data_IF_510584909859
#
_entry.id   IF_510584909859
#
_cell.length_a   1.000
_cell.length_b   1.000
_cell.length_c   1.000
_cell.angle_alpha   90.00
_cell.angle_beta   90.00
_cell.angle_gamma   90.00
#
_symmetry.space_group_name_H-M   'P 1'
#
loop_
_entity.id
_entity.type
_entity.pdbx_description
1 polymer ?
#
# COMPACT_ATOMS: atom_id res chain seq x y z
N UNK A 1 -22.88 72.99 36.82
CA UNK A 1 -24.40 73.22 38.15
C UNK A 1 -25.16 71.95 37.49
N UNK A 2 -25.48 71.40 38.92
CA UNK A 2 -26.03 70.60 39.06
C UNK A 2 -26.76 69.53 38.35
N UNK A 3 -26.37 68.26 39.23
CA UNK A 3 -27.27 66.93 38.98
C UNK A 3 -28.59 67.44 39.84
N UNK A 4 -29.88 66.49 38.97
CA UNK A 4 -30.31 65.24 40.38
C UNK A 4 -30.59 64.31 39.64
N UNK A 5 -29.81 62.98 40.11
CA UNK A 5 -31.05 61.86 40.83
C UNK A 5 -32.51 61.41 40.81
N UNK A 6 -32.18 59.91 40.64
CA UNK A 6 -33.11 58.93 40.85
C UNK A 6 -34.48 59.35 41.15
N UNK A 7 -35.20 58.50 40.62
CA UNK A 7 -35.29 56.97 40.91
C UNK A 7 -36.11 55.67 40.72
N UNK A 8 -35.79 54.66 41.32
CA UNK A 8 -36.11 53.23 41.00
C UNK A 8 -37.31 52.71 40.85
N UNK A 9 -38.01 52.06 40.09
CA UNK A 9 -39.08 51.59 40.66
C UNK A 9 -38.99 49.31 39.68
N UNK A 10 -38.94 48.73 40.70
CA UNK A 10 -39.29 47.50 40.48
C UNK A 10 -40.73 46.98 39.94
N UNK A 11 -40.30 46.30 39.02
CA UNK A 11 -41.73 45.38 38.80
C UNK A 11 -41.42 44.13 38.23
N UNK A 12 -41.98 43.03 39.08
CA UNK A 12 -41.81 41.54 39.22
C UNK A 12 -43.27 41.48 37.71
N UNK A 13 -42.03 41.12 36.34
CA UNK A 13 -43.42 40.16 35.78
C UNK A 13 -42.81 38.68 35.36
N UNK A 14 -44.32 38.35 35.66
CA UNK A 14 -44.10 36.75 35.77
C UNK A 14 -43.78 36.06 34.25
N UNK A 15 -42.80 35.02 34.60
CA UNK A 15 -42.43 34.13 33.06
C UNK A 15 -43.47 33.17 33.08
N UNK A 16 -44.65 33.44 31.85
CA UNK A 16 -45.23 31.97 31.11
C UNK A 16 -44.25 31.14 30.35
N UNK A 17 -44.26 30.44 30.78
CA UNK A 17 -43.42 29.10 29.79
C UNK A 17 -44.28 28.35 29.02
N UNK A 18 -44.43 29.18 27.81
CA UNK A 18 -45.10 28.25 27.03
C UNK A 18 -44.33 27.10 25.79
N UNK A 19 -44.24 25.77 26.22
CA UNK A 19 -43.88 25.39 25.54
C UNK A 19 -44.52 25.05 23.98
N UNK A 20 -43.44 25.23 23.44
CA UNK A 20 -43.63 24.44 21.66
C UNK A 20 -43.18 23.35 21.37
N UNK A 21 -43.78 22.32 20.82
CA UNK A 21 -43.72 21.44 20.61
C UNK A 21 -43.90 21.35 19.65
N UNK A 22 -42.46 21.32 18.94
CA UNK A 22 -42.14 21.18 17.44
C UNK A 22 -42.35 19.60 16.81
N UNK A 23 -42.94 19.18 16.37
CA UNK A 23 -42.52 18.00 15.99
C UNK A 23 -41.80 17.76 14.38
N UNK A 24 -40.49 17.98 14.77
CA UNK A 24 -39.88 17.66 13.57
C UNK A 24 -40.03 16.12 13.21
N UNK A 25 -40.42 15.79 11.89
CA UNK A 25 -40.32 14.71 10.81
C UNK A 25 -38.76 14.49 10.73
N UNK A 26 -38.17 13.86 11.70
CA UNK A 26 -37.23 13.44 11.08
C UNK A 26 -36.88 12.35 10.74
N UNK A 27 -36.70 12.37 9.09
CA UNK A 27 -36.15 11.02 8.51
C UNK A 27 -34.82 9.98 9.20
N UNK A 28 -35.25 8.83 9.86
CA UNK A 28 -34.81 8.09 10.23
C UNK A 28 -33.30 8.10 9.58
N UNK A 29 -32.26 8.34 10.32
CA UNK A 29 -30.97 8.39 9.59
C UNK A 29 -30.18 7.39 10.46
N UNK A 30 -30.43 5.95 9.82
CA UNK A 30 -29.90 5.11 10.56
C UNK A 30 -28.06 5.95 10.72
N UNK A 31 -27.74 5.21 11.61
CA UNK A 31 -26.01 5.32 11.76
C UNK A 31 -25.36 4.70 10.87
N UNK A 32 -24.27 5.19 10.24
CA UNK A 32 -23.49 4.62 9.05
C UNK A 32 -23.35 3.11 10.15
N UNK A 33 -24.18 1.87 9.44
CA UNK A 33 -23.28 0.62 9.38
C UNK A 33 -21.99 0.75 9.71
N UNK A 34 -21.50 0.36 10.57
CA UNK A 34 -19.92 0.40 11.06
C UNK A 34 -19.27 -0.46 10.13
N UNK A 35 -18.39 -0.05 9.54
CA UNK A 35 -17.71 -1.26 8.49
C UNK A 35 -17.00 -1.92 9.36
N UNK A 36 -16.51 -3.18 9.22
CA UNK A 36 -16.27 -4.44 9.89
C UNK A 36 -14.60 -3.43 10.65
N UNK A 37 -14.95 -3.69 12.09
CA UNK A 37 -13.94 -3.03 13.08
C UNK A 37 -12.70 -3.28 11.79
N UNK A 38 -11.42 -2.64 12.17
CA UNK A 38 -10.40 -3.22 11.49
C UNK A 38 -9.47 -3.80 12.55
N UNK A 39 -9.35 -5.02 12.23
CA UNK A 39 -8.45 -6.11 13.03
C UNK A 39 -7.49 -5.58 13.19
N UNK A 40 -6.60 -5.64 14.67
CA UNK A 40 -5.70 -5.24 15.36
C UNK A 40 -4.50 -6.06 14.58
N UNK A 41 -3.30 -5.29 14.08
CA UNK A 41 -2.04 -5.35 12.99
C UNK A 41 -1.92 -6.83 14.43
N UNK A 42 -0.95 -7.79 13.88
CA UNK A 42 -0.32 -8.70 14.80
C UNK A 42 0.68 -8.51 15.15
N UNK A 43 1.06 -9.06 16.07
CA UNK A 43 2.49 -8.59 17.44
C UNK A 43 3.37 -9.65 16.35
N UNK A 44 4.66 -9.83 15.94
CA UNK A 44 5.39 -10.21 15.39
C UNK A 44 6.58 -10.98 16.32
N UNK A 45 6.46 -12.40 16.96
CA UNK A 45 7.19 -12.54 17.74
C UNK A 45 8.79 -12.66 17.19
N UNK A 46 10.05 -11.84 17.95
CA UNK A 46 11.36 -11.70 17.25
C UNK A 46 12.03 -13.39 17.28
N UNK A 47 12.20 -13.70 16.65
CA UNK A 47 12.70 -15.25 17.03
C UNK A 47 14.12 -15.56 17.71
N UNK A 48 14.41 -15.85 18.59
CA UNK A 48 15.51 -16.02 19.11
C UNK A 48 16.33 -17.35 18.64
N UNK A 49 17.92 -16.78 19.04
CA UNK A 49 18.94 -17.78 18.88
C UNK A 49 18.88 -17.68 17.43
N UNK A 50 18.55 -16.84 16.67
CA UNK A 50 18.70 -16.93 14.75
C UNK A 50 20.07 -16.95 14.23
N UNK A 51 20.06 -17.10 13.57
CA UNK A 51 21.58 -17.31 12.71
C UNK A 51 21.65 -17.58 11.78
N UNK A 52 22.26 -16.61 10.87
CA UNK A 52 22.61 -16.60 9.29
C UNK A 52 24.25 -16.04 9.15
N UNK A 53 25.10 -16.75 9.70
CA UNK A 53 26.47 -16.98 9.38
C UNK A 53 26.95 -16.31 7.82
N UNK A 54 26.26 -17.08 6.94
CA UNK A 54 26.34 -17.22 5.39
C UNK A 54 25.84 -15.95 4.64
N UNK A 55 25.50 -14.98 5.51
CA UNK A 55 24.83 -13.46 4.84
C UNK A 55 25.49 -12.50 5.32
N UNK A 56 26.12 -12.09 3.89
CA UNK A 56 26.55 -10.87 4.41
C UNK A 56 25.58 -9.42 4.87
N UNK A 57 24.76 -9.48 4.54
CA UNK A 57 23.19 -8.12 4.57
C UNK A 57 23.20 -8.42 5.91
N UNK A 58 22.71 -9.83 6.69
CA UNK A 58 22.18 -10.49 7.53
C UNK A 58 23.27 -9.82 8.82
N UNK A 59 24.29 -10.36 8.65
CA UNK A 59 25.54 -9.92 9.52
C UNK A 59 25.73 -8.49 9.97
N UNK A 60 25.57 -7.42 8.52
CA UNK A 60 25.78 -6.15 8.54
C UNK A 60 24.28 -4.91 9.64
N UNK A 61 23.20 -6.26 9.07
CA UNK A 61 21.74 -6.22 9.75
C UNK A 61 21.84 -6.39 11.20
N UNK A 62 22.35 -7.06 11.60
CA UNK A 62 23.01 -7.61 12.84
C UNK A 62 23.70 -6.76 13.99
N UNK A 63 24.53 -6.63 13.38
CA UNK A 63 26.10 -5.45 14.18
C UNK A 63 25.09 -4.38 14.49
N UNK A 64 24.00 -3.48 13.47
CA UNK A 64 23.49 -2.49 13.26
C UNK A 64 22.34 -2.50 14.32
N UNK A 65 21.67 -3.85 14.61
CA UNK A 65 20.52 -4.13 15.41
C UNK A 65 19.33 -3.48 14.80
N UNK A 66 19.26 -3.45 13.50
CA UNK A 66 18.39 -3.47 12.16
C UNK A 66 18.18 -3.67 10.56
N UNK A 67 17.27 -3.85 10.07
CA UNK A 67 17.32 -3.70 8.88
C UNK A 67 16.69 -2.62 8.22
N UNK A 68 17.47 -2.36 6.99
CA UNK A 68 17.19 -0.80 5.97
C UNK A 68 16.41 -1.53 5.20
N UNK A 69 15.04 -1.07 5.10
CA UNK A 69 14.33 -1.63 3.94
C UNK A 69 13.71 -0.79 2.95
N UNK A 70 13.66 -1.34 2.09
CA UNK A 70 13.20 -0.43 0.62
C UNK A 70 12.05 -0.47 0.78
N UNK A 71 10.52 0.14 0.84
CA UNK A 71 9.28 0.53 0.42
C UNK A 71 8.93 1.66 -0.46
N UNK A 72 7.41 1.08 -0.80
CA UNK A 72 6.40 2.43 -1.24
C UNK A 72 5.98 3.28 -0.46
N UNK A 73 5.55 4.40 -0.54
CA UNK A 73 5.08 5.63 0.50
C UNK A 73 3.74 6.00 -0.05
N UNK A 74 3.20 5.66 -1.31
CA UNK A 74 2.10 6.33 -1.59
C UNK A 74 1.06 5.29 -2.15
N UNK A 75 1.17 3.95 -1.38
CA UNK A 75 0.40 3.19 -1.88
C UNK A 75 -0.76 2.60 -0.73
N UNK A 76 -2.00 3.54 -0.95
CA UNK A 76 -2.44 2.62 0.09
C UNK A 76 -2.84 1.74 0.27
N UNK A 77 -3.14 0.85 1.59
CA UNK A 77 -3.46 -0.65 2.06
C UNK A 77 -2.18 -1.06 2.19
N UNK A 78 -0.72 -1.03 1.07
CA UNK A 78 0.13 -1.41 0.84
C UNK A 78 1.49 -1.11 1.70
N UNK A 79 1.71 0.02 1.40
CA UNK A 79 3.17 0.91 1.26
C UNK A 79 2.68 2.37 1.28
N UNK A 80 2.46 2.99 2.42
CA UNK A 80 1.74 4.03 2.88
C UNK A 80 2.46 4.73 3.94
N UNK A 81 2.97 6.24 3.81
CA UNK A 81 3.76 6.74 4.64
C UNK A 81 3.12 7.87 5.18
N UNK A 82 2.13 7.88 6.55
CA UNK A 82 2.36 9.10 6.85
C UNK A 82 2.58 10.34 7.02
N UNK A 83 1.96 11.51 6.26
CA UNK A 83 3.25 12.56 6.04
C UNK A 83 3.16 13.42 7.52
N UNK A 84 2.48 13.14 8.79
CA UNK A 84 2.70 13.61 9.75
C UNK A 84 3.43 12.85 11.24
N UNK A 85 3.58 12.23 10.92
CA UNK A 85 4.86 11.00 11.76
C UNK A 85 5.62 10.55 11.14
N UNK A 86 5.57 10.49 9.40
CA UNK A 86 6.57 9.92 9.12
C UNK A 86 6.18 7.95 8.83
N UNK A 87 5.32 7.70 9.96
CA UNK A 87 5.26 6.56 10.02
C UNK A 87 4.97 5.37 8.75
N UNK A 88 5.64 4.42 8.46
CA UNK A 88 4.61 3.29 7.40
C UNK A 88 3.90 2.34 7.66
N UNK A 89 2.65 2.22 7.11
CA UNK A 89 1.89 1.31 7.49
C UNK A 89 1.41 0.29 5.83
N UNK A 90 0.73 -0.51 5.95
CA UNK A 90 0.46 -1.19 4.69
C UNK A 90 0.75 -2.70 4.58
N UNK A 91 0.03 -3.67 3.84
CA UNK A 91 0.44 -4.59 3.83
C UNK A 91 1.85 -5.05 3.28
N UNK A 92 2.48 -4.54 2.50
CA UNK A 92 3.92 -4.46 2.45
C UNK A 92 4.69 -4.57 3.16
N UNK A 93 4.44 -3.05 4.51
CA UNK A 93 5.09 -3.06 5.71
C UNK A 93 4.98 -3.83 6.51
N UNK A 94 4.10 -4.93 6.85
CA UNK A 94 3.51 -6.24 7.76
C UNK A 94 4.60 -7.10 7.01
N UNK A 95 4.44 -7.67 6.20
CA UNK A 95 5.08 -8.34 5.13
C UNK A 95 6.88 -7.81 5.36
N UNK A 96 7.18 -6.89 5.35
CA UNK A 96 8.53 -6.41 5.75
C UNK A 96 8.98 -6.80 7.22
N UNK A 97 8.19 -6.52 8.22
CA UNK A 97 8.08 -6.56 9.65
C UNK A 97 8.00 -8.28 9.85
N UNK A 98 7.68 -9.22 9.49
CA UNK A 98 7.52 -10.54 9.76
C UNK A 98 8.56 -11.13 9.62
N UNK A 99 9.05 -10.36 7.83
CA UNK A 99 10.50 -11.05 7.42
C UNK A 99 11.89 -10.41 8.74
N UNK A 100 11.63 -9.16 9.20
CA UNK A 100 12.56 -8.80 10.09
C UNK A 100 12.39 -9.66 11.87
N UNK A 101 11.59 -9.78 12.15
CA UNK A 101 11.07 -11.13 13.46
C UNK A 101 11.47 -12.38 13.30
N UNK A 102 11.34 -12.62 12.02
CA UNK A 102 11.50 -13.92 11.40
C UNK A 102 13.52 -14.66 11.19
N UNK A 103 14.03 -13.14 10.97
CA UNK A 103 15.14 -13.28 10.62
C UNK A 103 15.95 -12.76 12.16
N UNK A 104 15.13 -12.72 13.39
CA UNK A 104 16.05 -12.56 14.83
C UNK A 104 16.12 -10.65 14.96
N UNK A 105 15.39 -9.99 14.01
CA UNK A 105 15.86 -8.38 14.64
C UNK A 105 14.17 -7.61 14.78
N UNK A 106 14.16 -6.62 15.74
CA UNK A 106 13.07 -6.38 15.98
C UNK A 106 12.66 -5.40 15.22
N UNK A 107 10.97 -5.67 14.66
CA UNK A 107 10.62 -5.51 13.27
C UNK A 107 9.99 -3.92 14.01
N UNK A 108 9.93 -3.51 14.94
CA UNK A 108 9.99 -2.23 14.94
C UNK A 108 11.14 -0.92 14.93
N UNK A 109 12.41 -1.65 14.94
CA UNK A 109 13.55 -0.92 14.85
C UNK A 109 14.30 -0.72 12.93
N UNK A 110 13.26 -1.18 12.36
CA UNK A 110 13.29 -1.23 10.65
C UNK A 110 13.24 0.57 10.52
N UNK A 111 14.68 0.48 9.80
CA UNK A 111 14.73 2.02 9.08
C UNK A 111 13.98 1.53 7.41
N UNK A 112 12.55 2.11 7.43
CA UNK A 112 12.46 2.27 6.20
C UNK A 112 13.02 3.39 5.27
N UNK A 113 12.80 2.98 4.00
CA UNK A 113 13.39 3.98 2.84
C UNK A 113 12.47 3.88 1.62
N UNK A 114 12.01 5.30 1.42
CA UNK A 114 11.02 5.17 0.26
C UNK A 114 11.88 5.11 -1.06
N UNK A 115 11.49 3.91 -2.13
CA UNK A 115 12.78 3.43 -3.31
C UNK A 115 11.23 3.44 -4.28
N UNK A 116 11.56 4.42 -5.31
CA UNK A 116 10.83 4.74 -6.46
C UNK A 116 10.80 3.25 -7.34
N UNK A 117 10.19 2.98 -8.32
CA UNK A 117 10.34 1.96 -9.11
C UNK A 117 11.15 1.56 -9.70
N UNK A 118 11.66 2.81 -10.18
CA UNK A 118 13.13 2.90 -11.27
C UNK A 118 14.08 2.21 -10.58
N UNK A 119 14.31 2.75 -8.96
CA UNK A 119 15.31 2.40 -8.25
C UNK A 119 15.82 1.28 -7.42
N UNK A 120 14.67 0.47 -7.60
CA UNK A 120 14.44 -0.64 -6.86
C UNK A 120 16.14 -1.42 -7.50
N UNK A 121 16.57 -1.96 -8.32
CA UNK A 121 17.73 -2.60 -8.56
C UNK A 121 18.86 -2.04 -8.32
N UNK A 122 18.90 -1.35 -8.20
CA UNK A 122 20.13 0.11 -8.02
C UNK A 122 20.40 0.02 -6.46
N UNK A 123 19.03 0.06 -5.85
CA UNK A 123 19.51 0.54 -4.13
C UNK A 123 19.43 -0.64 -3.76
N UNK A 124 19.28 -2.03 -4.42
CA UNK A 124 19.49 -3.15 -3.41
C UNK A 124 21.39 -3.58 -3.83
N UNK A 125 21.40 -3.34 -5.13
CA UNK A 125 22.80 -3.49 -5.62
C UNK A 125 23.99 -2.78 -4.53
N UNK A 126 23.57 -1.49 -4.70
CA UNK A 126 24.64 -1.18 -3.90
C UNK A 126 24.45 -0.66 -2.63
N UNK A 127 23.51 -1.72 -1.84
CA UNK A 127 23.99 -1.95 -0.61
C UNK A 127 22.80 -0.53 0.82
N UNK A 128 22.20 -0.24 -0.23
CA UNK A 128 21.78 1.38 0.48
C UNK A 128 20.09 0.51 1.24
N UNK A 129 19.73 -0.50 0.97
CA UNK A 129 19.01 -1.39 1.90
C UNK A 129 19.19 -2.56 1.52
N UNK A 130 18.75 -3.62 2.77
CA UNK A 130 19.34 -5.09 3.34
C UNK A 130 18.36 -5.94 2.18
N UNK A 131 16.91 -5.35 2.29
CA UNK A 131 16.12 -5.95 0.96
C UNK A 131 14.84 -4.75 1.26
N UNK A 132 14.22 -5.18 -0.12
CA UNK A 132 12.62 -4.86 -0.38
C UNK A 132 11.75 -5.42 -0.31
N UNK A 133 10.49 -4.50 0.05
CA UNK A 133 9.19 -5.32 0.25
C UNK A 133 8.23 -3.66 -0.17
N UNK A 134 7.71 -4.00 -1.80
CA UNK A 134 6.78 -2.85 -2.52
C UNK A 134 6.41 -2.78 -3.88
N UNK A 135 4.98 -3.91 -3.62
CA UNK A 135 4.55 -4.36 -4.58
C UNK A 135 5.91 -4.98 -6.00
N UNK A 136 6.79 -5.75 -5.83
CA UNK A 136 7.73 -5.72 -6.76
C UNK A 136 7.89 -6.94 -7.31
N UNK A 137 7.01 -7.16 -8.50
CA UNK A 137 6.83 -7.98 -9.43
C UNK A 137 7.99 -8.72 -9.50
N UNK A 138 8.46 -10.11 -9.67
CA UNK A 138 9.26 -11.23 -9.99
C UNK A 138 9.06 -11.24 -11.51
N UNK A 139 10.11 -11.19 -12.28
CA UNK A 139 10.16 -11.53 -12.92
C UNK A 139 12.26 -11.94 -13.79
N UNK A 140 11.98 -12.42 -14.77
CA UNK A 140 13.44 -12.99 -15.32
C UNK A 140 14.64 -11.88 -15.61
N UNK A 141 13.84 -11.05 -15.55
CA UNK A 141 15.02 -10.04 -16.12
C UNK A 141 15.25 -9.07 -14.88
N UNK A 142 14.40 -9.06 -13.78
CA UNK A 142 14.55 -8.75 -12.48
C UNK A 142 16.45 -9.81 -11.76
N UNK A 143 15.36 -10.73 -11.96
CA UNK A 143 16.39 -12.10 -11.31
C UNK A 143 17.75 -12.21 -11.73
N UNK A 144 18.13 -11.69 -13.08
CA UNK A 144 19.67 -11.34 -13.14
C UNK A 144 20.34 -9.86 -12.60
N UNK A 145 19.27 -9.22 -11.73
CA UNK A 145 20.05 -8.22 -11.30
C UNK A 145 20.05 -8.17 -9.63
N UNK A 146 18.76 -9.05 -9.09
CA UNK A 146 18.68 -9.08 -7.55
C UNK A 146 17.90 -10.19 -7.43
N UNK A 147 18.11 -10.93 -6.57
CA UNK A 147 17.35 -11.96 -5.86
C UNK A 147 16.06 -11.92 -5.53
N UNK A 148 15.37 -12.72 -5.54
CA UNK A 148 13.83 -12.57 -4.68
C UNK A 148 13.34 -13.89 -3.66
N UNK A 149 13.15 -13.47 -2.91
CA UNK A 149 12.08 -14.44 -1.67
C UNK A 149 10.67 -14.70 -2.44
N UNK A 150 10.09 -14.93 -2.01
CA UNK A 150 8.48 -14.92 -2.32
C UNK A 150 7.57 -16.16 -3.25
N UNK A 151 6.78 -15.93 -4.57
CA UNK A 151 5.63 -14.60 -4.09
C UNK A 151 5.44 -14.61 -2.50
N UNK A 152 4.70 -13.75 -2.06
CA UNK A 152 4.14 -13.00 -0.98
C UNK A 152 2.36 -13.30 -1.04
N UNK A 153 2.24 -12.58 -2.73
CA UNK A 153 1.06 -11.76 -3.52
C UNK A 153 1.16 -11.70 -4.80
N UNK A 154 -0.11 -12.26 -5.02
CA UNK A 154 -0.45 -12.54 -6.48
C UNK A 154 -0.97 -11.81 -7.14
N UNK A 155 -1.15 -10.51 -7.53
CA UNK A 155 -1.50 -9.26 -8.63
C UNK A 155 -1.69 -9.79 -9.85
N UNK A 156 -2.74 -8.90 -10.62
CA UNK A 156 -2.65 -8.39 -12.06
C UNK A 156 -2.63 -6.92 -12.36
N UNK A 157 -1.79 -7.07 -13.65
CA UNK A 157 -2.23 -5.65 -14.68
C UNK A 157 -3.17 -5.39 -14.31
N UNK A 158 -4.07 -4.16 -14.18
CA UNK A 158 -5.72 -3.52 -14.28
C UNK A 158 -5.74 -1.86 -14.87
N UNK A 159 -7.06 -1.35 -14.60
CA UNK A 159 -7.35 0.11 -15.27
C UNK A 159 -7.82 0.76 -14.58
N UNK A 160 -7.20 1.72 -13.96
CA UNK A 160 -8.20 3.03 -12.55
C UNK A 160 -8.49 4.02 -13.86
N UNK A 161 -9.95 4.62 -13.43
CA UNK A 161 -10.65 5.39 -14.51
C UNK A 161 -11.23 6.59 -13.28
N UNK A 162 -11.48 7.57 -14.21
CA UNK A 162 -12.52 8.57 -13.38
C UNK A 162 -14.46 7.63 -13.08
N UNK A 163 -14.55 8.02 -12.45
CA UNK A 163 -16.10 7.53 -12.07
C UNK A 163 -16.99 7.30 -13.11
N UNK A 164 -17.39 8.62 -13.91
CA UNK A 164 -17.85 8.81 -14.87
C UNK A 164 -17.16 9.04 -16.31
N UNK A 165 -15.86 7.27 -16.37
CA UNK A 165 -15.34 7.22 -17.73
C UNK A 165 -15.78 6.26 -18.27
N UNK A 166 -16.77 5.98 -19.67
CA UNK A 166 -17.31 4.79 -19.39
C UNK A 166 -16.70 4.20 -21.07
N UNK A 167 -15.77 4.61 -22.10
CA UNK A 167 -15.08 4.64 -22.73
C UNK A 167 -13.82 3.30 -22.95
N UNK A 168 -13.54 3.39 -21.64
CA UNK A 168 -12.18 2.83 -21.22
C UNK A 168 -12.73 1.38 -20.11
N UNK A 169 -12.66 0.55 -20.77
CA UNK A 169 -13.29 -1.21 -19.97
C UNK A 169 -12.09 -2.02 -20.43
N UNK A 170 -11.40 -2.27 -21.12
CA UNK A 170 -9.97 -2.76 -21.20
C UNK A 170 -9.08 -2.10 -21.88
N UNK A 171 -7.46 -2.88 -21.77
CA UNK A 171 -6.62 -2.47 -22.41
C UNK A 171 -6.40 -1.74 -23.81
N UNK A 172 -7.92 -2.81 -24.56
CA UNK A 172 -8.16 -2.70 -25.94
C UNK A 172 -8.16 -1.55 -26.09
N UNK A 173 -9.16 -0.40 -25.56
CA UNK A 173 -9.94 1.06 -25.36
C UNK A 173 -8.36 1.76 -24.86
N UNK A 174 -7.25 1.54 -25.02
CA UNK A 174 -6.45 2.84 -24.83
C UNK A 174 -5.82 3.47 -26.09
N UNK A 175 -6.16 3.12 -27.14
CA UNK A 175 -5.54 3.73 -28.76
C UNK A 175 -6.25 4.89 -28.55
N UNK A 176 -4.81 6.09 -28.50
CA UNK A 176 -5.30 7.43 -28.34
C UNK A 176 -5.48 7.46 -27.13
N UNK A 177 -5.64 7.27 -26.24
CA UNK A 177 -5.81 8.08 -24.92
C UNK A 177 -4.55 7.97 -24.10
N UNK A 178 -4.69 8.95 -22.67
CA UNK A 178 -3.14 9.43 -21.99
C UNK A 178 -3.05 8.60 -20.41
N UNK A 179 -2.44 7.65 -20.87
CA UNK A 179 -2.15 6.57 -20.17
C UNK A 179 -0.59 6.73 -19.05
N UNK A 180 -1.25 6.72 -17.53
CA UNK A 180 0.14 7.20 -16.85
C UNK A 180 0.24 5.61 -15.78
N UNK A 181 1.65 5.02 -15.70
CA UNK A 181 2.13 4.23 -14.86
C UNK A 181 3.34 5.17 -14.30
N UNK A 182 3.69 4.22 -12.68
CA UNK A 182 5.14 4.45 -12.76
C UNK A 182 6.21 4.30 -13.50
N UNK A 183 7.60 4.61 -13.74
CA UNK A 183 8.58 4.80 -14.68
C UNK A 183 9.38 3.46 -13.91
N UNK A 184 9.92 2.55 -14.90
CA UNK A 184 10.60 0.86 -14.07
C UNK A 184 9.40 0.02 -13.97
N UNK A 185 8.34 0.46 -14.20
CA UNK A 185 6.94 -0.71 -13.47
C UNK A 185 7.07 -1.23 -14.64
N UNK A 186 6.47 -2.68 -14.04
CA UNK A 186 6.34 -3.68 -15.09
C UNK A 186 4.67 -3.24 -15.79
N UNK A 187 4.14 -2.66 -15.40
CA UNK A 187 2.73 -2.10 -15.98
C UNK A 187 3.18 -1.10 -17.05
N UNK A 188 4.00 -0.36 -16.83
CA UNK A 188 4.54 0.76 -17.32
C UNK A 188 5.38 0.05 -19.02
N UNK A 189 5.99 -0.73 -18.56
CA UNK A 189 6.86 -1.61 -19.64
C UNK A 189 5.81 -2.35 -20.56
N UNK A 190 4.49 -2.51 -20.19
CA UNK A 190 3.34 -3.58 -20.68
C UNK A 190 2.65 -2.54 -21.69
N UNK A 191 2.87 -1.27 -21.56
CA UNK A 191 2.17 -0.02 -22.11
C UNK A 191 3.08 0.06 -23.50
N UNK A 192 4.15 0.80 -22.92
CA UNK A 192 4.80 0.77 -23.60
C UNK A 192 5.38 -0.18 -25.13
N UNK A 193 4.67 -1.35 -24.93
CA UNK A 193 5.59 -2.58 -25.53
C UNK A 193 4.11 -3.34 -26.59
N UNK A 194 3.06 -3.42 -25.64
CA UNK A 194 2.22 -3.89 -26.21
C UNK A 194 0.97 -3.02 -26.67
N UNK A 195 0.74 -1.80 -26.21
CA UNK A 195 -0.06 -0.60 -26.85
C UNK A 195 0.59 0.59 -26.86
N UNK A 196 1.17 0.66 -27.94
CA UNK A 196 2.07 1.31 -28.38
C UNK A 196 1.45 2.80 -29.13
N UNK A 197 -0.32 2.73 -29.26
CA UNK A 197 -0.87 3.63 -29.56
C UNK A 197 -1.38 4.25 -28.53
N UNK A 198 -1.60 3.86 -27.17
CA UNK A 198 -1.73 5.13 -26.44
C UNK A 198 -0.38 5.64 -25.79
N UNK A 199 -0.76 7.16 -25.52
CA UNK A 199 0.06 7.91 -25.10
C UNK A 199 0.39 7.94 -23.69
N UNK A 200 1.53 6.95 -23.62
CA UNK A 200 2.37 6.87 -22.01
C UNK A 200 3.21 8.02 -21.38
N UNK A 201 2.24 8.24 -20.20
CA UNK A 201 2.77 9.34 -19.00
C UNK A 201 3.64 8.62 -18.24
N UNK A 202 4.37 8.73 -17.59
CA UNK A 202 5.38 8.53 -16.40
C UNK A 202 5.66 9.34 -15.25
N UNK A 203 5.24 8.80 -14.08
CA UNK A 203 6.11 9.86 -13.13
C UNK A 203 6.85 8.67 -12.03
N UNK A 204 7.35 9.11 -11.09
CA UNK A 204 8.02 8.23 -10.03
C UNK A 204 6.72 7.15 -9.16
N UNK A 205 5.80 7.89 -9.00
CA UNK A 205 4.56 7.51 -8.03
C UNK A 205 3.42 7.69 -8.78
N UNK A 206 2.54 6.59 -7.83
CA UNK A 206 1.61 6.81 -8.74
C UNK A 206 0.42 7.59 -7.99
N UNK A 207 0.99 8.00 -7.01
CA UNK A 207 -0.14 9.32 -5.94
C UNK A 207 -0.45 10.07 -7.16
N UNK A 208 1.12 10.61 -7.46
CA UNK A 208 0.91 11.79 -8.88
C UNK A 208 0.73 10.92 -9.99
N UNK A 209 -0.09 10.18 -11.02
CA UNK A 209 -0.72 9.27 -11.56
C UNK A 209 -2.24 9.60 -11.61
N UNK A 210 -2.85 9.23 -10.55
CA UNK A 210 -3.76 9.57 -9.99
C UNK A 210 -4.65 10.78 -9.46
N UNK A 211 -3.60 11.74 -9.28
CA UNK A 211 -3.83 13.32 -8.80
C UNK A 211 -4.06 13.80 -10.62
N UNK A 212 -3.45 13.24 -11.41
CA UNK A 212 -3.42 13.54 -12.68
C UNK A 212 -4.57 12.97 -13.48
N UNK A 213 -5.13 12.07 -12.99
CA UNK A 213 -6.45 11.29 -13.65
C UNK A 213 -7.38 12.19 -13.08
N UNK A 214 -7.63 12.45 -11.76
CA UNK A 214 -8.74 13.43 -11.14
C UNK A 214 -8.92 14.83 -11.58
N UNK A 215 -7.86 15.60 -11.93
CA UNK A 215 -7.35 16.95 -12.86
C UNK A 215 -7.87 16.64 -14.70
N UNK A 216 -8.24 15.51 -15.09
CA UNK A 216 -8.04 15.31 -16.48
C UNK A 216 -7.06 15.05 -17.06
N UNK A 217 -5.37 15.19 -16.70
CA UNK A 217 -4.24 15.37 -17.24
C UNK A 217 -4.06 14.17 -18.08
N UNK A 218 -4.87 13.05 -17.43
CA UNK A 218 -4.37 11.69 -18.08
C UNK A 218 -5.92 11.00 -17.69
N UNK A 219 -6.28 9.89 -19.00
CA UNK A 219 -7.34 9.35 -19.30
C UNK A 219 -7.63 7.81 -18.42
N UNK A 220 -6.66 7.81 -18.03
CA UNK A 220 -6.58 6.20 -17.13
C UNK A 220 -4.86 5.67 -16.51
N UNK A 221 -5.04 5.57 -15.48
CA UNK A 221 -3.66 4.97 -14.63
C UNK A 221 -3.90 3.05 -14.50
N UNK A 222 -3.14 3.09 -15.04
CA UNK A 222 -2.27 1.66 -15.21
C UNK A 222 -1.26 0.99 -14.36
N UNK A 223 -1.68 0.39 -13.43
CA UNK A 223 -1.26 -0.49 -12.65
C UNK A 223 -1.28 -1.93 -11.89
N UNK A 224 -0.71 -2.40 -10.83
CA UNK A 224 -1.80 -3.61 -10.29
C UNK A 224 -2.71 -3.57 -9.68
N UNK A 225 -3.77 -4.79 -9.96
CA UNK A 225 -4.98 -4.53 -9.15
C UNK A 225 -5.00 -4.15 -7.63
N UNK A 226 -4.05 -4.31 -7.02
CA UNK A 226 -4.11 -4.56 -5.85
C UNK A 226 -3.88 -2.93 -4.95
N UNK A 227 -3.24 -2.22 -6.31
CA UNK A 227 -2.96 -0.98 -6.03
C UNK A 227 -3.71 0.39 -6.35
N UNK A 228 -4.33 -0.23 -7.76
CA UNK A 228 -5.75 0.42 -8.13
C UNK A 228 -6.93 0.19 -6.82
N UNK A 229 -7.37 -0.93 -6.24
CA UNK A 229 -8.49 -0.88 -5.98
C UNK A 229 -8.27 -0.12 -4.20
N UNK A 230 -6.38 -0.01 -3.90
CA UNK A 230 -6.21 0.94 -2.49
C UNK A 230 -6.85 2.31 -2.71
N UNK A 231 -6.69 3.31 -3.70
CA UNK A 231 -6.66 4.18 -4.35
C UNK A 231 -8.59 4.06 -4.50
N UNK A 232 -9.10 3.37 -5.07
CA UNK A 232 -10.68 3.85 -5.67
C UNK A 232 -11.36 3.10 -4.22
N UNK A 233 -10.79 2.96 -3.27
CA UNK A 233 -11.24 2.50 -1.94
C UNK A 233 -11.46 3.89 -1.05
N UNK A 234 -9.78 4.63 -1.20
CA UNK A 234 -9.60 5.95 -0.87
C UNK A 234 -10.99 7.40 -1.38
N UNK A 235 -11.25 6.95 -2.64
CA UNK A 235 -12.29 8.00 -3.05
C UNK A 235 -13.12 7.38 -4.17
N UNK A 236 -14.19 6.67 -3.26
CA UNK A 236 -14.82 5.95 -4.19
C UNK A 236 -15.93 6.45 -5.34
N UNK A 237 -16.34 7.56 -4.72
CA UNK A 237 -17.32 8.52 -5.61
C UNK A 237 -16.52 9.16 -6.58
N UNK A 238 -14.96 9.03 -7.08
CA UNK A 238 -14.63 9.77 -8.00
C UNK A 238 -13.75 8.74 -9.04
N UNK A 239 -13.29 7.14 -8.30
CA UNK A 239 -12.77 6.60 -9.02
C UNK A 239 -12.89 5.34 -8.99
N UNK A 240 -13.09 4.71 -10.26
CA UNK A 240 -12.99 2.98 -10.50
C UNK A 240 -12.30 2.25 -11.44
N UNK A 241 -12.38 1.02 -10.79
CA UNK A 241 -11.34 -0.34 -11.52
C UNK A 241 -12.22 -0.61 -12.50
N UNK A 242 -11.56 -1.20 -13.65
CA UNK A 242 -12.09 -1.13 -14.65
C UNK A 242 -11.65 -2.55 -15.52
N UNK A 243 -12.48 -3.38 -15.61
CA UNK A 243 -12.29 -4.61 -16.56
C UNK A 243 -11.54 -5.78 -15.05
N UNK A 244 -10.63 -6.94 -16.18
CA UNK A 244 -10.27 -7.51 -15.51
C UNK A 244 -9.14 -7.73 -15.76
N UNK A 245 -7.97 -8.31 -14.71
CA UNK A 245 -6.51 -8.18 -14.45
C UNK A 245 -6.08 -8.88 -15.90
N UNK A 246 -5.14 -8.08 -16.68
CA UNK A 246 -4.45 -8.46 -17.93
C UNK A 246 -3.05 -9.35 -18.06
N UNK A 247 -2.79 -9.00 -16.72
CA UNK A 247 -1.35 -10.05 -16.44
C UNK A 247 -0.97 -10.62 -15.29
N UNK A 248 -0.13 -10.87 -15.18
CA UNK A 248 0.51 -12.21 -13.50
C UNK A 248 1.46 -11.05 -12.95
N UNK A 249 1.59 -10.64 -11.55
CA UNK A 249 2.17 -10.07 -11.74
C UNK A 249 2.58 -10.52 -10.14
N UNK A 250 4.01 -11.65 -9.53
CA UNK A 250 4.10 -12.08 -8.86
C UNK A 250 4.28 -10.99 -7.37
N UNK A 251 4.39 -10.78 -6.30
CA UNK A 251 5.19 -9.80 -5.86
C UNK A 251 6.18 -10.63 -4.65
N UNK A 252 7.19 -10.23 -4.77
CA UNK A 252 8.17 -10.87 -4.53
C UNK A 252 9.22 -9.92 -3.43
N UNK A 253 9.96 -10.20 -2.52
CA UNK A 253 11.27 -9.30 -1.65
C UNK A 253 12.05 -9.74 -2.55
N UNK A 254 12.64 -8.11 -3.00
CA UNK A 254 13.48 -8.26 -3.37
C UNK A 254 15.44 -8.36 -2.38
N UNK A 255 16.25 -9.03 -2.50
CA UNK A 255 17.14 -9.21 -1.71
C UNK A 255 18.49 -9.29 -3.05
N UNK A 256 19.65 -8.43 -2.19
CA UNK A 256 21.11 -8.69 -2.91
C UNK A 256 21.38 -10.21 -3.66
N UNK A 257 21.70 -9.78 -4.96
CA UNK A 257 21.90 -10.81 -6.33
C UNK A 257 22.88 -12.48 -5.29
N UNK A 258 23.57 -11.69 -4.77
CA UNK A 258 24.25 -12.69 -4.29
C UNK A 258 24.04 -13.47 -3.03
N UNK A 259 23.30 -12.96 -2.22
CA UNK A 259 23.02 -13.20 -1.04
C UNK A 259 21.90 -14.61 -1.14
N UNK A 260 22.20 -15.29 -1.35
CA UNK A 260 20.93 -16.55 -1.50
C UNK A 260 21.03 -16.96 -0.03
N UNK A 261 21.43 -16.88 0.97
CA UNK A 261 21.44 -17.38 2.32
C UNK A 261 20.32 -16.44 2.65
N UNK A 262 20.60 -15.43 2.17
CA UNK A 262 19.36 -14.29 2.76
C UNK A 262 17.98 -14.63 2.09
N UNK A 263 17.84 -14.74 0.73
CA UNK A 263 16.91 -15.07 -0.07
C UNK A 263 15.94 -16.30 0.59
N UNK A 264 17.06 -17.60 0.56
CA UNK A 264 16.12 -19.18 1.30
C UNK A 264 15.45 -18.45 2.64
N UNK A 265 16.66 -17.42 3.60
CA UNK A 265 15.69 -17.57 5.00
C UNK A 265 14.47 -16.70 5.10
N UNK A 266 14.32 -15.93 3.75
CA UNK A 266 12.96 -14.63 3.38
C UNK A 266 12.29 -15.62 3.22
N UNK A 267 12.42 -16.79 2.19
CA UNK A 267 11.44 -17.73 1.79
C UNK A 267 10.99 -18.55 3.27
N UNK A 268 11.84 -19.21 3.97
CA UNK A 268 11.43 -19.66 5.39
C UNK A 268 10.34 -19.48 5.72
N UNK A 269 11.15 -18.00 5.95
CA UNK A 269 10.07 -16.65 7.05
C UNK A 269 8.88 -16.49 6.30
N UNK A 270 8.77 -16.50 5.09
CA UNK A 270 7.50 -16.55 4.47
C UNK A 270 6.16 -17.52 5.08
N UNK A 271 6.82 -18.68 4.27
CA UNK A 271 6.48 -19.84 4.56
C UNK A 271 5.57 -20.24 5.96
N UNK A 272 6.43 -20.05 7.14
CA UNK A 272 6.30 -20.10 8.72
C UNK A 272 4.56 -18.93 8.90
N UNK A 273 5.37 -18.22 8.00
CA UNK A 273 4.44 -16.75 8.63
C UNK A 273 3.01 -17.38 7.94
N UNK A 274 2.85 -17.63 6.61
CA UNK A 274 1.73 -18.19 5.99
C UNK A 274 1.17 -19.20 6.97
N UNK A 275 1.81 -20.33 7.35
CA UNK A 275 1.65 -21.38 7.85
C UNK A 275 0.62 -21.12 9.42
N UNK A 276 1.58 -20.17 9.93
CA UNK A 276 0.84 -19.80 11.22
C UNK A 276 -0.24 -18.59 11.54
N UNK A 277 -1.14 -18.00 10.05
CA UNK A 277 -1.80 -17.57 9.76
C UNK A 277 -1.34 -15.66 9.75
N UNK A 278 -0.65 -15.40 10.63
CA UNK A 278 0.29 -14.20 10.55
C UNK A 278 0.37 -13.35 8.73
N UNK A 279 0.24 -13.85 7.84
CA UNK A 279 0.02 -13.41 6.48
C UNK A 279 -1.48 -12.94 6.25
N UNK A 280 -2.54 -13.56 6.80
CA UNK A 280 -3.95 -13.63 6.62
C UNK A 280 -4.53 -12.59 7.55
N UNK A 281 -3.81 -12.44 8.73
CA UNK A 281 -4.12 -11.35 9.80
C UNK A 281 -3.61 -9.97 9.43
N UNK A 282 -1.94 -10.01 8.71
CA UNK A 282 -2.04 -8.41 8.22
C UNK A 282 -2.67 -7.97 6.89
N UNK A 283 -2.97 -9.12 6.56
CA UNK A 283 -3.64 -8.65 4.86
C UNK A 283 -5.39 -8.06 4.90
N UNK A 284 -6.20 -8.75 6.14
CA UNK A 284 -7.11 -8.37 7.10
C UNK A 284 -7.12 -6.94 7.06
N UNK A 285 -6.40 -6.63 8.75
CA UNK A 285 -5.85 -5.54 9.01
C UNK A 285 -5.44 -4.23 8.19
N UNK A 286 -5.18 -4.37 6.59
CA UNK A 286 -4.20 -4.06 5.72
C UNK A 286 -5.33 -3.75 4.46
N UNK A 287 -4.59 -4.22 3.66
CA UNK A 287 -5.21 -4.36 2.14
C UNK A 287 -6.48 -5.30 2.18
N UNK A 288 -7.21 -5.64 2.56
CA UNK A 288 -8.55 -6.60 3.43
C UNK A 288 -9.40 -5.02 3.33
N UNK A 289 -8.56 -4.35 4.04
CA UNK A 289 -9.70 -3.00 4.52
C UNK A 289 -10.20 -2.15 2.81
N UNK A 290 -9.68 -2.27 2.05
CA UNK A 290 -9.79 -2.12 0.64
C UNK A 290 -11.10 -3.10 0.31
N UNK A 291 -11.71 -4.24 0.73
CA UNK A 291 -12.84 -4.55 0.59
C UNK A 291 -12.89 -5.93 0.14
N UNK A 292 -11.50 -6.16 -0.41
CA UNK A 292 -11.46 -7.24 -1.17
C UNK A 292 -10.84 -8.61 -0.36
N UNK A 293 -11.47 -9.62 -0.54
CA UNK A 293 -11.29 -10.47 1.07
C UNK A 293 -9.76 -11.10 0.76
N UNK A 294 -8.73 -12.07 1.77
CA UNK A 294 -7.72 -12.37 1.75
C UNK A 294 -8.01 -13.52 0.85
N UNK A 295 -6.82 -13.80 -0.23
CA UNK A 295 -6.81 -15.03 -1.30
C UNK A 295 -6.00 -15.96 -0.71
N UNK A 296 -6.05 -16.91 -0.84
CA UNK A 296 -5.03 -17.95 -0.83
C UNK A 296 -3.23 -16.98 -0.92
N UNK A 297 -2.60 -17.45 0.29
CA UNK A 297 -0.86 -17.16 -0.63
C UNK A 297 -0.97 -17.92 -1.92
N UNK A 298 0.21 -17.64 -2.49
CA UNK A 298 0.37 -18.29 -3.30
C UNK A 298 1.76 -19.08 -2.96
N UNK A 299 2.26 -20.36 -4.28
CA UNK A 299 3.27 -20.89 -3.47
C UNK A 299 4.68 -20.09 -3.88
N UNK A 300 5.37 -20.06 -3.19
CA UNK A 300 7.02 -20.08 -2.52
C UNK A 300 7.89 -20.32 -4.02
N UNK A 301 8.16 -19.75 -4.86
CA UNK A 301 8.77 -20.20 -6.18
C UNK A 301 10.77 -20.00 -5.03
N UNK A 302 11.11 -21.64 -4.95
CA UNK A 302 12.25 -21.44 -4.24
C UNK A 302 13.00 -22.30 -5.55
N UNK A 303 13.70 -21.03 -6.39
CA UNK A 303 14.65 -21.20 -7.56
C UNK A 303 15.99 -21.34 -7.09
N UNK A 304 17.16 -22.10 -8.08
CA UNK A 304 17.96 -22.08 -7.32
C UNK A 304 18.68 -20.88 -7.17
N UNK A 305 20.14 -21.73 -6.29
CA UNK A 305 20.84 -20.70 -5.97
C UNK A 305 21.61 -20.18 -7.28
N UNK A 306 22.38 -18.84 -7.00
CA UNK A 306 22.80 -17.76 -8.61
C UNK A 306 24.31 -18.10 -8.39
#
# INVERSE_FOLDING_TARGET
MKKPTLPTARLLAALVLSALVATACGKDGSPPTKGPAAEKLPEYRVATGFRLPESGTWRKARSRGRFIVGAKEDQPYLGEKDPATGAYSGFDIEIAKMVSASLGLDPRRIEFKTIASANRETALQNGQIDYYVGTYTINDNRKKLVGFGGPYYMAGQGLLVRHDEDDIRSPRDLDGKRVCSAAGSTPYQRIQQDYPKATLVAYDTYSVCVDNLLTYQVDAVTTDDAILIGYAAKVPDELKVVGRPFSKEPYGIGVPRSDDALRFAVDDALAAREKNGDWKKAYDATLGLSGVPAPKPPAIDRYPAN
#
